data_IF_759420173210
#
_entry.id   IF_759420173210
#
_cell.length_a   1.000
_cell.length_b   1.000
_cell.length_c   1.000
_cell.angle_alpha   90.00
_cell.angle_beta   90.00
_cell.angle_gamma   90.00
#
_symmetry.space_group_name_H-M   'P 1'
#
loop_
_entity.id
_entity.type
_entity.pdbx_description
1 polymer ?
#
# COMPACT_ATOMS: atom_id res chain seq x y z
N UNK A 1 -0.75 13.61 5.57
CA UNK A 1 -0.41 14.02 3.99
C UNK A 1 -2.07 13.19 3.26
N UNK A 2 -3.21 14.22 2.98
CA UNK A 2 -4.01 13.29 2.13
C UNK A 2 -3.37 13.17 0.68
N UNK A 3 -4.26 12.10 0.93
CA UNK A 3 -4.10 11.57 -1.12
C UNK A 3 -5.14 11.76 -1.66
N UNK A 4 -4.80 12.38 -3.37
CA UNK A 4 -6.06 11.93 -3.99
C UNK A 4 -6.14 11.03 -4.65
N UNK A 5 -6.71 11.27 -5.88
CA UNK A 5 -6.61 10.42 -7.73
C UNK A 5 -5.01 10.79 -8.20
N UNK A 6 -4.64 12.28 -7.75
CA UNK A 6 -3.24 12.25 -8.77
C UNK A 6 -2.58 12.66 -7.92
N UNK A 7 -1.27 12.39 -7.27
CA UNK A 7 -0.40 13.30 -6.17
C UNK A 7 1.09 13.38 -6.64
N UNK A 8 1.64 14.48 -6.64
CA UNK A 8 3.15 14.78 -7.30
C UNK A 8 3.84 14.77 -5.77
N UNK A 9 4.91 13.98 -5.52
CA UNK A 9 5.61 13.70 -4.36
C UNK A 9 6.72 14.92 -4.72
N UNK A 10 7.35 15.79 -4.16
CA UNK A 10 8.32 16.39 -4.66
C UNK A 10 8.91 16.90 -3.25
N UNK A 11 9.95 16.94 -3.19
CA UNK A 11 11.18 17.21 -2.14
C UNK A 11 12.71 16.90 -2.40
N UNK A 12 13.62 17.02 -1.53
CA UNK A 12 14.78 16.43 -1.93
C UNK A 12 15.19 15.22 -1.44
N UNK A 13 16.38 15.18 -1.77
CA UNK A 13 17.11 13.57 -1.34
C UNK A 13 17.13 13.56 0.13
N UNK A 14 16.74 12.27 0.66
CA UNK A 14 16.53 12.04 2.13
C UNK A 14 15.40 12.34 2.84
N UNK A 15 14.55 13.61 2.43
CA UNK A 15 13.35 14.02 2.61
C UNK A 15 12.03 12.79 3.00
N UNK A 16 12.56 11.52 3.28
CA UNK A 16 11.51 10.23 3.32
C UNK A 16 10.32 10.00 2.58
N UNK A 17 10.60 10.49 1.03
CA UNK A 17 9.70 10.08 0.01
C UNK A 17 9.40 8.55 -0.01
N UNK A 18 10.88 8.31 -0.40
CA UNK A 18 11.02 6.71 -0.67
C UNK A 18 10.68 6.07 0.42
N UNK A 19 10.76 6.17 1.53
CA UNK A 19 10.16 5.76 2.70
C UNK A 19 8.93 5.12 2.52
N UNK A 20 8.00 6.64 2.44
CA UNK A 20 6.54 6.85 2.35
C UNK A 20 6.00 5.41 1.41
N UNK A 21 6.72 5.67 -0.23
CA UNK A 21 6.25 5.02 -1.00
C UNK A 21 6.24 3.38 -0.11
N UNK A 22 7.41 3.35 -0.22
CA UNK A 22 7.88 1.74 0.48
C UNK A 22 7.19 1.19 1.76
N UNK A 23 6.89 2.42 2.78
CA UNK A 23 5.61 2.40 3.57
C UNK A 23 4.14 1.82 3.04
N UNK A 24 3.86 2.75 2.05
CA UNK A 24 2.39 2.44 1.74
C UNK A 24 2.31 0.78 0.86
N UNK A 25 3.49 0.82 0.17
CA UNK A 25 4.11 -0.66 -0.70
C UNK A 25 3.70 -2.13 0.02
N UNK A 26 4.72 -2.01 1.39
CA UNK A 26 4.81 -2.66 2.06
C UNK A 26 3.66 -3.07 3.54
N UNK A 27 2.59 -2.08 3.13
CA UNK A 27 1.75 -2.36 4.32
C UNK A 27 0.49 -2.40 4.06
N UNK A 28 -0.18 -1.93 2.83
CA UNK A 28 -1.16 -2.01 2.21
C UNK A 28 -1.03 -2.61 0.80
N UNK A 29 -0.05 -3.74 0.83
CA UNK A 29 -0.11 -5.00 -0.36
C UNK A 29 -1.34 -5.83 0.11
N UNK A 30 -1.47 -6.27 -1.11
CA UNK A 30 -3.02 -7.71 -1.25
C UNK A 30 -1.70 -8.21 -1.11
N UNK A 31 -0.22 -8.68 -1.94
CA UNK A 31 0.17 -10.26 -2.00
C UNK A 31 0.79 -10.27 -0.34
N UNK A 32 1.32 -9.58 0.53
CA UNK A 32 1.74 -9.69 1.61
C UNK A 32 1.45 -8.70 3.11
N UNK A 33 -0.33 -9.37 2.88
CA UNK A 33 -0.86 -8.74 3.80
C UNK A 33 -0.43 -8.81 4.96
N UNK A 34 0.51 -9.70 5.20
CA UNK A 34 1.35 -10.07 6.54
C UNK A 34 2.54 -9.46 6.84
N UNK A 35 3.27 -8.39 5.96
CA UNK A 35 4.35 -8.23 6.69
C UNK A 35 5.11 -7.60 7.77
N UNK A 36 6.06 -8.41 7.84
CA UNK A 36 6.17 -8.31 9.54
C UNK A 36 7.94 -7.41 9.18
N UNK A 37 8.12 -6.29 10.02
CA UNK A 37 9.24 -5.42 9.81
C UNK A 37 10.29 -6.20 10.35
N UNK A 38 11.25 -5.63 9.69
CA UNK A 38 12.78 -5.89 10.15
C UNK A 38 13.79 -4.73 10.47
N UNK A 39 15.00 -4.98 11.87
CA UNK A 39 15.83 -4.24 11.60
C UNK A 39 16.08 -3.27 11.06
N UNK A 40 16.27 -3.41 9.30
CA UNK A 40 16.28 -2.50 8.39
C UNK A 40 15.60 -1.14 8.21
N UNK A 41 14.40 -1.56 8.83
CA UNK A 41 12.99 -0.30 8.91
C UNK A 41 12.79 0.36 9.85
N UNK A 42 13.88 0.12 10.83
CA UNK A 42 13.76 1.20 12.07
C UNK A 42 14.81 2.42 11.56
N UNK A 43 14.54 3.76 11.79
CA UNK A 43 15.07 4.60 12.01
C UNK A 43 16.57 4.46 12.39
N UNK A 44 17.48 5.43 11.98
CA UNK A 44 18.96 4.99 12.73
C UNK A 44 19.52 6.21 11.97
N UNK A 45 20.18 7.01 13.03
CA UNK A 45 20.19 8.70 12.78
C UNK A 45 21.91 8.28 12.59
N UNK A 46 22.70 8.81 11.46
CA UNK A 46 23.61 8.47 10.92
C UNK A 46 25.10 9.45 11.93
N UNK A 47 25.83 7.91 12.46
CA UNK A 47 26.79 9.11 13.31
C UNK A 47 26.53 8.42 14.92
N UNK A 48 25.39 8.27 14.96
CA UNK A 48 24.52 7.81 16.31
C UNK A 48 24.41 6.20 16.46
N UNK A 49 25.85 5.40 16.68
CA UNK A 49 25.32 4.09 16.57
C UNK A 49 24.05 3.61 17.81
N UNK A 50 24.08 4.39 19.07
CA UNK A 50 22.95 4.13 19.97
C UNK A 50 21.34 4.43 19.19
N UNK A 51 21.35 5.43 18.88
CA UNK A 51 20.09 5.85 18.52
C UNK A 51 19.18 5.01 17.27
N UNK A 52 19.07 3.75 17.98
CA UNK A 52 18.31 3.29 17.35
C UNK A 52 16.37 3.26 17.45
N UNK A 53 15.70 4.39 16.91
CA UNK A 53 14.51 4.27 17.22
C UNK A 53 13.39 3.10 17.26
N UNK A 54 13.52 2.35 18.17
CA UNK A 54 12.73 1.16 18.80
C UNK A 54 11.69 0.97 18.71
N UNK A 55 11.48 1.83 18.32
CA UNK A 55 9.55 1.95 17.79
C UNK A 55 9.10 2.35 16.36
N UNK A 56 8.13 2.26 15.61
CA UNK A 56 7.86 2.41 14.21
C UNK A 56 6.22 2.49 14.52
N UNK A 57 5.51 3.52 13.72
CA UNK A 57 4.24 3.56 13.81
C UNK A 57 3.70 4.19 12.43
N UNK A 58 2.86 3.72 11.87
CA UNK A 58 2.37 4.59 10.16
C UNK A 58 0.78 4.11 10.75
N UNK A 59 -0.18 5.11 10.33
CA UNK A 59 -1.87 4.97 10.93
C UNK A 59 -2.08 5.44 9.33
N UNK A 60 -2.91 4.53 8.95
CA UNK A 60 -3.48 5.64 7.54
C UNK A 60 -4.94 5.31 7.76
N UNK A 61 -5.46 6.71 7.34
CA UNK A 61 -6.77 7.09 7.40
C UNK A 61 -7.39 7.36 6.33
N UNK A 62 -8.31 6.04 5.83
CA UNK A 62 -9.38 5.89 5.03
C UNK A 62 -10.48 6.64 4.64
N UNK A 63 -11.20 7.19 4.18
CA UNK A 63 -12.16 8.32 3.82
C UNK A 63 -13.05 7.33 2.58
N UNK A 64 -14.64 7.10 3.24
CA UNK A 64 -15.60 6.58 2.11
C UNK A 64 -16.53 7.89 2.08
N UNK A 65 -17.21 7.97 0.53
CA UNK A 65 -18.20 8.58 0.51
C UNK A 65 -19.70 7.96 1.09
N UNK A 66 -19.66 6.99 1.94
CA UNK A 66 -20.90 6.52 2.47
C UNK A 66 -21.30 5.51 1.66
N UNK A 67 -20.92 4.59 0.93
CA UNK A 67 -21.29 3.18 0.47
C UNK A 67 -20.88 2.11 0.21
N UNK A 68 -20.04 2.14 1.46
CA UNK A 68 -19.06 0.56 2.15
C UNK A 68 -20.35 -0.67 2.27
N UNK A 69 -21.16 -1.29 1.81
CA UNK A 69 -21.88 -2.40 1.49
C UNK A 69 -21.09 -3.27 2.97
N UNK A 70 -20.29 -3.38 2.69
CA UNK A 70 -19.04 -4.51 3.92
C UNK A 70 -19.46 -4.73 4.98
N UNK A 71 -20.35 -5.45 5.59
CA UNK A 71 -21.04 -5.27 7.15
C UNK A 71 -19.57 -5.67 7.82
N UNK A 72 -18.57 -6.34 7.47
CA UNK A 72 -17.42 -6.60 7.97
C UNK A 72 -16.66 -5.48 8.39
N UNK A 73 -16.54 -4.68 7.75
CA UNK A 73 -15.55 -2.76 7.52
C UNK A 73 -16.41 -1.93 8.47
N UNK A 74 -17.99 -2.54 8.05
CA UNK A 74 -18.65 -0.97 8.44
C UNK A 74 -18.76 -1.01 10.47
N UNK A 75 -18.02 -2.18 11.24
CA UNK A 75 -17.99 -1.73 12.90
C UNK A 75 -16.86 -0.64 13.02
N UNK A 76 -15.94 -0.63 11.91
CA UNK A 76 -14.72 0.13 12.09
C UNK A 76 -14.68 1.65 11.84
N UNK A 77 -15.93 2.04 10.67
CA UNK A 77 -15.73 2.86 10.70
C UNK A 77 -16.36 4.13 11.64
N UNK A 78 -15.76 5.33 11.49
CA UNK A 78 -16.45 6.16 12.40
C UNK A 78 -16.81 7.42 11.87
N UNK A 79 -17.07 8.45 12.35
CA UNK A 79 -17.37 9.81 12.03
C UNK A 79 -16.48 10.77 12.77
N UNK A 80 -16.01 11.78 11.70
CA UNK A 80 -15.31 13.22 12.18
C UNK A 80 -16.13 14.06 13.19
N UNK A 81 -15.36 14.90 13.32
CA UNK A 81 -16.27 15.88 14.02
C UNK A 81 -17.04 16.49 12.58
N UNK A 82 -16.88 16.54 11.70
CA UNK A 82 -16.93 16.98 10.09
C UNK A 82 -18.69 16.32 10.12
N UNK A 83 -18.87 15.36 10.61
CA UNK A 83 -19.54 13.79 10.21
C UNK A 83 -19.02 13.21 9.00
N UNK A 84 -17.74 13.21 8.71
CA UNK A 84 -17.29 12.66 7.33
C UNK A 84 -17.10 11.03 8.09
N UNK A 85 -17.22 9.91 7.45
CA UNK A 85 -16.70 8.78 7.70
C UNK A 85 -14.78 8.60 7.39
N UNK A 86 -14.70 8.07 8.51
CA UNK A 86 -13.42 7.64 8.49
C UNK A 86 -13.01 6.48 9.28
N UNK A 87 -11.86 5.98 8.88
CA UNK A 87 -11.36 4.30 9.06
C UNK A 87 -9.85 4.42 9.25
N UNK A 88 -9.18 4.21 10.69
CA UNK A 88 -7.94 4.24 10.62
C UNK A 88 -7.39 3.02 11.01
N UNK A 89 -6.58 2.69 10.52
CA UNK A 89 -5.90 1.37 10.70
C UNK A 89 -4.36 2.22 10.73
N UNK A 90 -4.12 0.95 11.89
CA UNK A 90 -2.56 1.05 12.65
C UNK A 90 -1.49 -0.25 11.96
N UNK A 91 -0.31 0.00 11.69
CA UNK A 91 1.07 -0.80 11.73
C UNK A 91 1.65 -0.28 12.62
N UNK A 92 2.28 -1.07 13.62
CA UNK A 92 3.39 -0.74 14.45
C UNK A 92 4.07 -1.54 14.90
N UNK A 93 5.66 -1.31 14.69
CA UNK A 93 6.43 -2.54 15.47
C UNK A 93 7.30 -1.74 16.54
N UNK A 94 7.51 -2.66 17.32
CA UNK A 94 8.77 -2.57 18.25
C UNK A 94 9.77 -3.84 18.73
N UNK A 95 11.02 -3.20 18.66
CA UNK A 95 11.89 -3.79 18.70
C UNK A 95 12.76 -3.97 20.17
N UNK A 96 12.17 -5.33 20.73
CA UNK A 96 13.28 -5.85 21.85
C UNK A 96 13.81 -6.83 21.80
N UNK A 97 14.78 -6.99 22.64
CA UNK A 97 16.17 -7.74 23.01
C UNK A 97 15.52 -9.39 22.61
N UNK A 98 14.44 -9.67 22.80
CA UNK A 98 13.59 -10.58 22.17
C UNK A 98 12.74 -10.69 20.79
N UNK A 99 13.47 -9.62 20.06
CA UNK A 99 12.78 -9.69 18.57
C UNK A 99 11.77 -8.02 18.73
N UNK A 100 11.51 -8.80 17.07
CA UNK A 100 10.90 -7.14 16.34
C UNK A 100 9.07 -8.08 16.72
N UNK A 101 8.31 -6.75 17.25
CA UNK A 101 7.20 -7.25 17.72
C UNK A 101 6.05 -6.62 16.50
N UNK A 102 5.58 -7.14 15.58
CA UNK A 102 4.40 -6.16 14.53
C UNK A 102 3.66 -6.47 15.23
N UNK A 103 2.55 -5.67 15.05
CA UNK A 103 1.10 -5.05 15.23
C UNK A 103 0.17 -4.76 14.74
N UNK A 104 -1.04 -5.11 14.25
CA UNK A 104 -1.65 -4.29 13.03
C UNK A 104 -3.37 -4.62 13.87
N UNK A 105 -3.48 -2.99 13.71
CA UNK A 105 -5.05 -2.94 14.79
C UNK A 105 -5.95 -1.59 13.92
N UNK A 106 -6.81 -1.65 14.15
CA UNK A 106 -7.94 -0.27 13.96
C UNK A 106 -7.86 0.57 15.15
N UNK A 107 -7.92 1.50 14.86
CA UNK A 107 -8.17 2.24 15.88
C UNK A 107 -9.13 3.47 15.80
N UNK A 108 -9.33 4.17 16.81
CA UNK A 108 -10.16 5.20 17.24
C UNK A 108 -9.72 6.60 16.46
N UNK A 109 -10.61 7.50 16.61
CA UNK A 109 -10.09 9.14 15.93
C UNK A 109 -8.66 9.48 16.97
N UNK A 110 -9.10 8.83 17.58
CA UNK A 110 -7.81 9.25 19.23
C UNK A 110 -6.45 8.70 18.90
N UNK A 111 -6.21 7.68 18.41
CA UNK A 111 -5.39 5.97 18.21
C UNK A 111 -5.52 5.36 19.11
N UNK A 112 -6.65 4.91 19.93
CA UNK A 112 -7.07 4.24 20.85
C UNK A 112 -7.30 2.81 19.96
N UNK A 113 -6.98 2.00 20.55
CA UNK A 113 -7.71 0.30 20.38
C UNK A 113 -9.42 0.52 20.23
N UNK A 114 -9.81 -0.06 18.93
CA UNK A 114 -10.56 -0.69 18.83
C UNK A 114 -10.29 -1.81 19.36
N UNK A 115 -11.54 -2.17 19.79
CA UNK A 115 -11.66 -3.86 20.16
C UNK A 115 -12.90 -4.29 20.11
N UNK A 116 -13.15 -4.92 18.39
CA UNK A 116 -14.19 -5.19 17.79
C UNK A 116 -13.88 -6.67 17.58
N UNK A 117 -15.22 -7.21 17.19
CA UNK A 117 -15.02 -9.13 16.93
C UNK A 117 -14.51 -8.85 15.51
N UNK A 118 -13.84 -10.07 14.69
CA UNK A 118 -13.12 -10.18 13.27
C UNK A 118 -12.25 -9.14 12.93
N UNK A 119 -11.57 -8.41 13.89
CA UNK A 119 -10.22 -7.42 13.39
C UNK A 119 -9.32 -7.98 12.18
N UNK A 120 -9.25 -9.56 12.46
CA UNK A 120 -8.40 -10.07 11.53
C UNK A 120 -8.79 -10.26 9.37
N UNK A 121 -10.27 -10.69 10.03
CA UNK A 121 -10.93 -10.64 8.71
C UNK A 121 -11.15 -9.53 7.85
N UNK A 122 -11.42 -7.94 8.76
CA UNK A 122 -11.71 -7.20 8.62
C UNK A 122 -10.22 -6.46 7.97
N UNK A 123 -9.25 -6.45 8.81
CA UNK A 123 -7.82 -6.26 8.08
C UNK A 123 -7.67 -6.81 6.45
N UNK A 124 -7.79 -8.18 6.50
CA UNK A 124 -7.42 -8.22 4.82
C UNK A 124 -8.63 -8.18 4.13
N UNK A 125 -9.59 -7.65 4.62
CA UNK A 125 -10.99 -7.25 3.55
C UNK A 125 -10.23 -5.85 3.37
N UNK A 126 -9.84 -4.98 4.19
CA UNK A 126 -9.62 -3.82 4.09
C UNK A 126 -8.29 -3.87 2.56
N UNK A 127 -7.00 -4.91 2.66
CA UNK A 127 -5.88 -4.35 2.14
C UNK A 127 -6.34 -5.04 1.02
N UNK A 128 -7.17 -6.03 0.53
CA UNK A 128 -8.15 -6.77 -0.65
C UNK A 128 -8.70 -5.09 -1.43
N UNK A 129 -9.04 -4.60 -0.47
CA UNK A 129 -10.22 -3.34 -0.99
C UNK A 129 -9.37 -2.07 -1.01
N UNK A 130 -8.63 -1.86 -0.58
CA UNK A 130 -7.40 -0.33 -0.85
C UNK A 130 -6.21 -1.01 -1.03
N UNK A 131 -5.64 -1.61 -2.19
CA UNK A 131 -4.33 -2.17 -2.18
C UNK A 131 -3.28 -0.94 -2.89
N UNK A 132 -2.44 -0.44 -2.14
CA UNK A 132 -1.24 0.11 -2.82
C UNK A 132 -0.46 -1.12 -3.93
N UNK A 133 -0.27 -0.64 -5.34
CA UNK A 133 0.28 -0.88 -5.97
C UNK A 133 1.47 -0.32 -6.92
N UNK A 134 2.52 -1.24 -6.41
CA UNK A 134 3.84 -0.64 -6.86
C UNK A 134 4.43 -0.58 -8.30
N UNK A 135 3.86 0.28 -9.49
CA UNK A 135 4.18 -1.08 -10.77
C UNK A 135 5.69 -0.65 -10.90
N UNK A 136 6.35 0.38 -10.62
CA UNK A 136 7.69 0.48 -11.06
C UNK A 136 8.72 1.04 -9.77
N UNK A 137 10.09 -0.13 -9.76
CA UNK A 137 11.13 0.62 -8.85
C UNK A 137 12.35 -0.35 -9.26
N UNK A 138 13.16 -0.04 -9.62
CA UNK A 138 14.96 -0.59 -10.02
C UNK A 138 15.28 -0.36 -8.70
N UNK A 139 15.20 -0.03 -7.95
CA UNK A 139 15.82 0.40 -5.97
C UNK A 139 14.83 -0.89 -5.11
N UNK A 140 13.69 -1.07 -5.68
CA UNK A 140 13.36 -2.17 -4.49
C UNK A 140 13.01 -3.40 -4.51
N UNK A 141 13.41 -3.84 -6.00
CA UNK A 141 13.66 -5.25 -5.92
C UNK A 141 14.76 -5.88 -5.48
N UNK A 142 15.82 -4.79 -4.97
CA UNK A 142 17.01 -5.25 -3.76
C UNK A 142 16.09 -5.93 -2.28
N UNK A 143 15.39 -5.03 -1.77
CA UNK A 143 14.60 -5.15 -0.21
C UNK A 143 13.43 -6.44 -0.30
N UNK A 144 13.07 -7.11 -1.25
CA UNK A 144 12.23 -8.01 -0.82
C UNK A 144 13.09 -9.42 -0.87
N UNK A 145 14.02 -9.47 -1.23
CA UNK A 145 15.13 -10.60 -1.30
C UNK A 145 14.89 -12.25 -0.13
N UNK A 146 14.16 -11.64 1.02
CA UNK A 146 14.05 -12.78 2.18
C UNK A 146 12.84 -13.40 1.37
N UNK A 147 11.77 -13.34 0.83
CA UNK A 147 10.76 -13.94 -0.11
C UNK A 147 11.04 -14.18 -1.16
N UNK A 148 10.75 -15.62 -1.89
CA UNK A 148 11.48 -16.72 -2.71
C UNK A 148 11.00 -15.33 -4.13
N UNK A 149 11.62 -15.79 -5.10
CA UNK A 149 12.03 -14.91 -6.22
C UNK A 149 10.46 -15.01 -7.00
N UNK A 150 9.12 -13.59 -6.56
CA UNK A 150 8.40 -13.47 -7.75
C UNK A 150 8.96 -13.95 -8.83
N UNK A 151 8.20 -14.66 -9.84
CA UNK A 151 8.58 -14.83 -11.28
C UNK A 151 8.72 -13.67 -12.00
N UNK A 152 9.41 -12.81 -12.44
CA UNK A 152 8.98 -11.98 -13.40
C UNK A 152 7.99 -11.81 -14.08
N UNK A 153 6.97 -11.78 -14.08
CA UNK A 153 5.98 -11.99 -14.62
C UNK A 153 5.86 -11.17 -15.99
N UNK A 154 6.05 -11.43 -17.15
CA UNK A 154 5.64 -11.01 -18.07
C UNK A 154 6.15 -9.43 -18.57
N UNK A 155 7.70 -9.06 -18.95
CA UNK A 155 8.29 -7.58 -19.07
C UNK A 155 7.43 -7.20 -20.42
N UNK A 156 6.99 -8.29 -21.46
CA UNK A 156 6.26 -7.85 -22.48
C UNK A 156 5.04 -7.26 -22.56
N UNK A 157 4.19 -7.98 -21.37
CA UNK A 157 2.48 -7.31 -21.31
C UNK A 157 3.10 -5.45 -20.42
N UNK A 158 4.26 -5.93 -19.33
CA UNK A 158 4.41 -4.15 -18.87
C UNK A 158 5.12 -3.41 -20.07
N UNK A 159 5.82 -3.32 -21.23
CA UNK A 159 5.98 -2.67 -22.13
C UNK A 159 5.16 -2.55 -23.42
N UNK A 160 4.34 -3.53 -23.43
CA UNK A 160 3.01 -3.59 -24.37
C UNK A 160 2.02 -2.25 -23.50
N UNK A 161 1.68 -2.40 -22.44
CA UNK A 161 1.09 -0.91 -21.51
C UNK A 161 1.66 -0.04 -21.60
N UNK A 162 2.78 0.23 -21.43
CA UNK A 162 3.21 1.88 -21.71
C UNK A 162 3.08 2.31 -23.06
N UNK A 163 3.45 1.23 -23.54
CA UNK A 163 3.34 1.96 -25.32
C UNK A 163 1.49 2.17 -25.29
N UNK A 164 0.97 1.43 -25.11
CA UNK A 164 -0.10 1.95 -25.62
C UNK A 164 -1.05 3.13 -24.76
N UNK A 165 -0.41 3.12 -22.63
CA UNK A 165 -0.55 4.44 -22.62
C UNK A 165 0.24 6.01 -22.88
N UNK A 166 0.98 5.87 -23.90
CA UNK A 166 1.60 6.68 -24.05
C UNK A 166 0.83 7.02 -25.48
N UNK A 167 0.51 6.29 -26.30
CA UNK A 167 -0.24 6.13 -27.40
C UNK A 167 -1.63 6.67 -27.26
N UNK A 168 -2.18 6.66 -26.05
CA UNK A 168 -3.61 7.01 -25.79
C UNK A 168 -3.56 8.33 -25.03
N UNK A 169 -2.18 8.97 -24.61
CA UNK A 169 -2.46 10.38 -24.19
C UNK A 169 -1.62 11.31 -25.14
N UNK A 170 -0.67 11.06 -26.12
CA UNK A 170 -0.61 11.39 -27.48
C UNK A 170 -1.15 11.69 -28.65
N UNK A 171 -1.51 10.73 -28.99
CA UNK A 171 -1.79 9.94 -30.29
C UNK A 171 -4.00 9.36 -30.31
N UNK A 172 -4.58 9.56 -29.43
CA UNK A 172 -6.20 8.97 -29.13
C UNK A 172 -6.60 8.68 -30.42
N UNK A 173 -6.25 9.47 -31.38
CA UNK A 173 -7.21 9.39 -32.77
C UNK A 173 -6.43 8.25 -33.55
N UNK A 174 -5.43 7.48 -33.41
CA UNK A 174 -4.64 6.12 -34.10
C UNK A 174 -4.78 5.13 -33.19
N UNK A 175 -5.17 5.17 -32.64
CA UNK A 175 -6.06 3.80 -31.56
C UNK A 175 -7.02 3.17 -32.19
N UNK A 176 -7.08 1.93 -32.94
CA UNK A 176 -7.98 1.16 -32.95
C UNK A 176 -8.56 0.72 -31.89
N UNK A 177 -10.44 0.50 -32.31
CA UNK A 177 -11.16 -0.37 -31.07
C UNK A 177 -10.38 -1.89 -30.45
N UNK A 178 -9.42 -2.73 -31.41
CA UNK A 178 -8.85 -3.73 -31.25
C UNK A 178 -8.00 -3.46 -30.46
N UNK A 179 -6.97 -2.50 -30.75
CA UNK A 179 -6.12 -2.40 -30.19
C UNK A 179 -6.36 -1.97 -28.14
N UNK A 180 -7.31 -1.07 -28.25
CA UNK A 180 -8.08 -0.62 -26.94
C UNK A 180 -8.28 -2.20 -26.15
N UNK A 181 -8.96 -2.59 -27.04
CA UNK A 181 -9.74 -3.90 -26.30
C UNK A 181 -8.69 -4.84 -25.91
N UNK A 182 -7.53 -5.24 -26.47
CA UNK A 182 -6.55 -5.95 -26.26
C UNK A 182 -5.56 -5.07 -25.19
N UNK A 183 -5.65 -3.86 -25.00
CA UNK A 183 -4.95 -3.29 -23.78
C UNK A 183 -5.65 -3.31 -22.69
N UNK A 184 -6.91 -3.13 -22.80
CA UNK A 184 -7.76 -3.83 -21.61
C UNK A 184 -8.02 -4.66 -21.20
N UNK A 185 -7.73 -6.21 -22.20
CA UNK A 185 -7.64 -7.54 -21.82
C UNK A 185 -5.99 -7.81 -20.78
N UNK A 186 -5.27 -7.16 -21.41
CA UNK A 186 -3.98 -7.13 -20.73
C UNK A 186 -3.87 -6.55 -19.62
N UNK A 187 -4.27 -5.00 -19.53
CA UNK A 187 -4.39 -5.04 -17.66
C UNK A 187 -5.26 -5.70 -17.32
N UNK A 188 -6.43 -6.43 -17.52
CA UNK A 188 -7.19 -7.44 -16.81
C UNK A 188 -6.51 -8.50 -16.44
N UNK A 189 -5.79 -9.23 -17.61
CA UNK A 189 -4.48 -10.12 -16.76
C UNK A 189 -4.04 -9.82 -16.04
N UNK A 190 -3.25 -8.73 -15.97
CA UNK A 190 -2.16 -8.30 -15.21
C UNK A 190 -2.72 -8.84 -13.63
N UNK A 191 -4.11 -7.61 -13.66
CA UNK A 191 -4.57 -7.38 -12.29
C UNK A 191 -5.13 -8.53 -11.99
N UNK A 192 -5.87 -9.51 -12.56
CA UNK A 192 -5.87 -10.86 -12.40
C UNK A 192 -5.18 -11.45 -11.47
N UNK A 193 -3.49 -11.35 -12.23
CA UNK A 193 -2.55 -12.10 -11.42
C UNK A 193 -2.10 -11.11 -10.31
N UNK A 194 -2.19 -9.71 -10.06
CA UNK A 194 -2.22 -9.65 -8.93
C UNK A 194 -3.07 -9.06 -7.67
N UNK A 195 -4.73 -9.66 -8.88
CA UNK A 195 -5.48 -9.87 -7.33
C UNK A 195 -6.29 -11.20 -6.92
N UNK A 196 -5.57 -12.10 -8.11
CA UNK A 196 -6.46 -13.62 -7.68
C UNK A 196 -5.45 -14.61 -7.37
N UNK A 197 -4.35 -14.57 -6.51
CA UNK A 197 -3.74 -15.23 -6.00
C UNK A 197 -3.80 -15.64 -4.68
#
# INVERSE_FOLDING_TARGET
LPLTQTNLLIGENAWGKSSLLDALSLLLSAHEPAYVFTEADFHFTPGDVTDAMRRLSVVFHFRDDGNDPDAVLSTFWQRDAQGQRQLCYSVSATWRDSGIETRRRFVDLNYQLLTEQNCAAAIDLLLKRYPVLRLRDARFSKRTRSSAPLPTAHPELLAGMETLARDLEHHPQQLSDEVLRQGLKTMQQLMQHYFLV
#
